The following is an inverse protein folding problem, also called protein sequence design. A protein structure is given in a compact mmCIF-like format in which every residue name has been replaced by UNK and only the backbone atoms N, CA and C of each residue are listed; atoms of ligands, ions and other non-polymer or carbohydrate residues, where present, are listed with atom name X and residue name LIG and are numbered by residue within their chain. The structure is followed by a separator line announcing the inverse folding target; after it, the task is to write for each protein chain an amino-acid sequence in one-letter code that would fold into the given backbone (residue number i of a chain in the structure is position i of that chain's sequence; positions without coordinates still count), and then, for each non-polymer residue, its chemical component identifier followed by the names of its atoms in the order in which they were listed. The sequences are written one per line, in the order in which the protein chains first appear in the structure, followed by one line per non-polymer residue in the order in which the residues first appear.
data_IF_028821382637
#
_entry.id   IF_028821382637
#
_cell.length_a   1.000
_cell.length_b   1.000
_cell.length_c   1.000
_cell.angle_alpha   90.00
_cell.angle_beta   90.00
_cell.angle_gamma   90.00
#
_symmetry.space_group_name_H-M   'P 1'
#
loop_
_entity.id
_entity.type
_entity.pdbx_description
1 polymer ?
#
# COMPACT_ATOMS: atom_id res chain seq x y z
N UNK A 1 15.04 9.43 -16.64
CA UNK A 1 15.77 8.59 -15.55
C UNK A 1 14.89 7.19 -15.83
N UNK A 2 16.11 6.28 -15.54
CA UNK A 2 16.31 4.78 -15.33
C UNK A 2 15.63 4.64 -14.62
N UNK A 3 14.44 3.68 -14.41
CA UNK A 3 13.86 2.96 -13.22
C UNK A 3 14.29 1.47 -13.47
N UNK A 4 15.45 1.08 -12.73
CA UNK A 4 16.25 -0.22 -12.90
C UNK A 4 15.14 -0.64 -11.13
N UNK A 5 14.24 -1.58 -11.44
CA UNK A 5 13.68 -2.46 -10.52
C UNK A 5 14.32 -3.65 -10.44
N UNK A 6 15.45 -3.93 -9.27
CA UNK A 6 16.27 -4.99 -9.41
C UNK A 6 15.71 -5.60 -8.52
N UNK A 7 14.85 -6.89 -8.94
CA UNK A 7 14.17 -7.72 -7.22
C UNK A 7 15.35 -8.86 -7.54
N UNK A 8 16.21 -8.83 -5.78
CA UNK A 8 16.91 -9.87 -5.91
C UNK A 8 16.23 -10.28 -4.86
N UNK A 9 15.62 -11.67 -5.45
CA UNK A 9 15.28 -12.54 -4.16
C UNK A 9 16.37 -13.51 -4.69
N UNK A 10 17.04 -13.39 -3.18
CA UNK A 10 18.31 -14.02 -3.11
C UNK A 10 18.72 -14.61 -1.93
N UNK A 11 17.43 -15.69 -1.38
CA UNK A 11 18.34 -17.47 -0.78
C UNK A 11 16.77 -17.93 -0.73
N UNK A 12 17.35 -19.64 -1.07
CA UNK A 12 16.05 -20.28 -0.96
C UNK A 12 15.08 -20.28 0.56
N UNK A 13 14.06 -19.82 0.22
CA UNK A 13 12.99 -19.97 1.23
C UNK A 13 12.35 -19.04 1.91
N UNK A 14 13.06 -17.83 2.30
CA UNK A 14 13.05 -16.22 2.47
C UNK A 14 11.92 -15.61 1.95
N UNK A 15 11.07 -14.77 2.22
CA UNK A 15 10.52 -14.15 1.81
C UNK A 15 10.92 -12.51 2.04
N UNK A 16 12.06 -12.13 1.48
CA UNK A 16 12.17 -10.77 1.65
C UNK A 16 12.16 -10.51 0.17
N UNK A 17 12.18 -9.29 0.07
CA UNK A 17 12.07 -8.36 -1.68
C UNK A 17 12.56 -6.71 -0.93
N UNK A 18 13.54 -7.27 -1.98
CA UNK A 18 14.49 -5.56 -1.84
C UNK A 18 14.12 -4.80 -3.44
N UNK A 19 13.52 -3.56 -3.18
CA UNK A 19 13.47 -2.78 -4.43
C UNK A 19 14.24 -1.99 -4.52
N UNK A 20 15.40 -1.37 -5.60
CA UNK A 20 16.03 -0.43 -5.85
C UNK A 20 15.18 1.08 -6.82
N UNK A 21 15.09 2.14 -6.12
CA UNK A 21 15.15 3.26 -7.20
C UNK A 21 15.92 4.28 -6.71
N UNK A 22 17.12 4.40 -7.61
CA UNK A 22 17.84 5.27 -6.90
C UNK A 22 17.15 7.07 -6.72
N UNK A 23 18.01 7.34 -5.61
CA UNK A 23 18.95 7.23 -4.77
C UNK A 23 18.51 5.91 -3.37
N UNK A 24 17.29 5.44 -3.55
CA UNK A 24 16.57 4.82 -2.13
C UNK A 24 16.17 3.48 -2.87
N UNK A 25 16.77 2.88 -1.56
CA UNK A 25 16.52 0.94 -1.42
C UNK A 25 15.09 1.20 -0.48
N UNK A 26 14.11 0.16 -1.02
CA UNK A 26 12.82 -0.54 0.11
C UNK A 26 12.92 -1.92 0.13
N UNK A 27 13.23 -2.22 1.54
CA UNK A 27 13.13 -3.44 1.64
C UNK A 27 11.20 -4.10 2.26
N UNK A 28 10.95 -5.38 2.03
CA UNK A 28 9.64 -5.89 2.57
C UNK A 28 10.30 -7.62 3.20
N UNK A 29 10.30 -7.77 4.31
CA UNK A 29 10.50 -9.11 4.86
C UNK A 29 9.22 -9.61 5.61
N UNK A 30 8.68 -10.69 5.89
CA UNK A 30 7.96 -11.37 6.86
C UNK A 30 8.94 -11.88 8.12
N UNK A 31 8.20 -11.64 9.36
CA UNK A 31 9.01 -11.89 10.95
C UNK A 31 9.57 -12.98 10.49
N UNK A 32 9.23 -14.00 10.22
CA UNK A 32 10.13 -15.56 9.82
C UNK A 32 11.68 -15.24 9.55
N UNK A 33 12.01 -14.16 8.84
CA UNK A 33 13.00 -13.76 7.81
C UNK A 33 14.28 -13.08 8.66
N UNK A 34 13.42 -12.13 9.64
CA UNK A 34 14.23 -11.57 10.55
C UNK A 34 15.80 -11.70 10.92
N UNK A 35 16.18 -12.84 11.23
CA UNK A 35 17.38 -13.59 11.28
C UNK A 35 18.23 -13.19 9.86
N UNK A 36 17.75 -13.65 8.61
CA UNK A 36 18.03 -13.42 7.14
C UNK A 36 18.54 -11.94 6.78
N UNK A 37 17.55 -11.24 7.35
CA UNK A 37 18.10 -9.18 6.99
C UNK A 37 19.78 -9.00 7.67
N UNK A 38 20.36 -10.09 8.42
CA UNK A 38 21.53 -9.66 9.35
C UNK A 38 22.54 -9.41 7.75
N UNK A 39 22.09 -10.03 6.89
CA UNK A 39 23.43 -10.51 5.80
C UNK A 39 22.76 -9.73 4.54
N UNK A 40 21.65 -8.67 4.85
CA UNK A 40 21.23 -7.92 3.46
C UNK A 40 21.90 -6.37 3.88
N UNK A 41 22.61 -6.00 2.65
CA UNK A 41 23.55 -5.19 2.99
C UNK A 41 22.36 -3.84 3.33
N UNK A 42 21.31 -3.78 2.83
CA UNK A 42 20.05 -2.57 3.20
C UNK A 42 20.00 -2.26 4.70
N UNK A 43 19.66 -3.53 5.43
CA UNK A 43 18.84 -3.94 6.83
C UNK A 43 20.71 -3.25 7.71
N UNK A 44 21.96 -3.08 7.31
CA UNK A 44 22.91 -2.53 7.56
C UNK A 44 23.26 -1.21 7.74
N UNK A 45 22.47 -0.45 7.04
CA UNK A 45 22.48 1.21 6.46
C UNK A 45 21.12 1.80 7.36
N UNK A 46 21.36 3.41 7.79
CA UNK A 46 21.11 4.12 8.33
C UNK A 46 19.07 4.21 7.70
N UNK A 47 18.43 4.53 8.05
CA UNK A 47 16.82 4.16 7.44
C UNK A 47 15.94 4.59 8.51
N UNK A 48 14.52 4.38 7.89
CA UNK A 48 13.40 3.88 8.65
C UNK A 48 12.64 2.88 9.06
N UNK A 49 12.08 1.74 9.70
CA UNK A 49 11.68 1.17 9.74
C UNK A 49 10.32 0.47 10.18
N UNK A 50 9.18 0.43 9.58
CA UNK A 50 7.75 0.34 10.12
C UNK A 50 7.43 -1.33 10.07
N UNK A 51 6.87 -1.54 11.10
CA UNK A 51 6.15 -2.98 11.72
C UNK A 51 5.12 -2.84 11.72
N UNK A 52 4.26 -4.15 11.06
CA UNK A 52 3.29 -4.39 10.55
C UNK A 52 2.92 -5.38 11.34
N UNK A 53 1.33 -5.28 11.93
CA UNK A 53 0.70 -6.31 12.26
C UNK A 53 -1.06 -6.02 11.46
N UNK A 54 -2.06 -6.72 11.98
CA UNK A 54 -3.07 -6.60 11.52
C UNK A 54 -3.71 -4.79 11.77
N UNK A 55 -3.81 -4.31 12.94
CA UNK A 55 -4.23 -3.12 12.98
C UNK A 55 -3.43 -2.15 13.26
N UNK A 56 -2.11 -2.80 13.98
CA UNK A 56 -0.82 -2.03 14.97
C UNK A 56 -0.10 -1.68 14.24
N UNK A 57 0.50 -0.74 14.02
CA UNK A 57 2.01 -0.17 13.47
C UNK A 57 2.52 0.34 14.39
N UNK A 58 4.01 0.25 13.80
CA UNK A 58 4.82 1.13 14.54
C UNK A 58 5.93 1.74 13.85
N UNK A 59 6.44 2.63 13.89
CA UNK A 59 7.67 3.46 12.79
C UNK A 59 8.64 3.87 14.05
N UNK A 60 10.01 3.16 13.49
CA UNK A 60 11.03 3.46 14.08
C UNK A 60 11.79 4.13 12.86
N UNK A 61 13.47 4.71 13.52
CA UNK A 61 14.47 4.98 13.08
C UNK A 61 15.64 4.25 13.58
N UNK A 62 16.60 4.11 12.73
CA UNK A 62 17.83 3.63 12.31
C UNK A 62 18.76 5.05 12.14
N UNK A 63 19.91 5.42 13.54
CA UNK A 63 21.08 6.35 12.17
C UNK A 63 22.12 5.17 11.85
N UNK A 64 22.63 3.97 12.20
CA UNK A 64 23.73 3.14 12.05
C UNK A 64 22.61 1.84 11.14
N UNK A 65 22.47 0.61 11.65
CA UNK A 65 22.17 -0.40 11.53
C UNK A 65 20.68 -0.35 12.13
N UNK A 66 19.98 -0.52 10.90
CA UNK A 66 18.20 -1.04 11.09
C UNK A 66 18.41 -2.48 11.33
N UNK A 67 19.28 -3.08 11.38
CA UNK A 67 18.73 -4.37 11.96
C UNK A 67 18.78 -4.78 13.05
N UNK A 68 19.75 -3.52 13.86
CA UNK A 68 19.98 -3.59 15.69
C UNK A 68 18.66 -3.03 15.65
N UNK A 69 17.86 -2.63 15.48
CA UNK A 69 16.79 -1.74 16.23
C UNK A 69 15.53 -3.41 15.61
N UNK A 70 15.49 -3.72 15.03
CA UNK A 70 14.61 -4.66 14.63
C UNK A 70 14.66 -5.75 15.36
N UNK A 71 15.90 -6.54 15.66
CA UNK A 71 16.14 -7.55 16.91
C UNK A 71 15.52 -7.33 18.16
N UNK A 72 15.65 -5.56 18.52
CA UNK A 72 15.83 -5.29 19.99
C UNK A 72 14.21 -5.26 20.39
N UNK A 73 13.14 -4.97 18.85
CA UNK A 73 11.95 -5.01 18.53
C UNK A 73 11.19 -5.77 18.74
N UNK A 74 11.72 -7.11 18.33
CA UNK A 74 11.52 -8.06 17.85
C UNK A 74 11.28 -9.21 19.25
N UNK A 75 11.72 -8.69 20.22
CA UNK A 75 12.36 -9.36 21.97
C UNK A 75 10.92 -8.93 22.47
N UNK A 76 10.60 -7.64 22.37
CA UNK A 76 9.63 -6.48 22.94
C UNK A 76 8.28 -6.48 22.61
N UNK A 77 8.04 -6.80 21.09
CA UNK A 77 7.04 -6.51 20.27
C UNK A 77 6.49 -7.70 19.53
N UNK A 78 5.79 -8.64 19.78
CA UNK A 78 5.04 -10.06 19.06
C UNK A 78 3.99 -10.06 18.59
N UNK A 79 3.44 -9.07 18.09
CA UNK A 79 2.48 -8.22 17.78
C UNK A 79 2.32 -8.16 15.89
N UNK A 80 3.69 -7.50 15.29
CA UNK A 80 3.88 -7.57 14.26
C UNK A 80 4.27 -8.91 13.11
N UNK A 81 3.52 -9.03 12.02
CA UNK A 81 3.92 -9.87 11.18
C UNK A 81 4.87 -9.67 10.28
N UNK A 82 5.08 -8.07 9.78
CA UNK A 82 5.56 -7.86 8.78
C UNK A 82 6.17 -6.56 8.55
N UNK A 83 7.85 -6.50 8.04
CA UNK A 83 8.52 -5.11 8.21
C UNK A 83 9.18 -4.78 7.02
N UNK A 84 8.81 -3.38 6.91
CA UNK A 84 9.03 -2.89 5.48
C UNK A 84 9.86 -1.73 6.26
N UNK A 85 11.06 -1.42 5.25
CA UNK A 85 12.53 -0.48 5.81
C UNK A 85 12.91 0.44 4.21
N UNK A 86 12.85 1.56 4.94
CA UNK A 86 14.02 2.39 3.33
C UNK A 86 14.35 3.09 4.09
N UNK A 87 15.57 3.33 3.21
CA UNK A 87 16.74 4.37 3.20
C UNK A 87 17.29 4.62 1.91
N UNK A 88 18.76 4.96 2.35
CA UNK A 88 19.53 5.22 1.22
C UNK A 88 20.31 4.47 0.23
N UNK A 89 20.82 4.28 -0.69
CA UNK A 89 21.73 3.12 -1.16
C UNK A 89 23.39 3.69 -0.82
N UNK A 90 23.63 4.67 -0.70
CA UNK A 90 24.99 5.09 0.24
C UNK A 90 25.00 5.72 1.57
N UNK A 91 23.43 4.88 2.10
CA UNK A 91 23.46 4.90 3.59
C UNK A 91 24.03 6.37 3.95
N UNK A 92 23.63 6.95 3.58
CA UNK A 92 23.79 9.15 4.00
C UNK A 92 22.52 9.35 4.34
N UNK A 93 21.86 8.34 5.15
CA UNK A 93 20.50 9.70 5.98
C UNK A 93 20.98 9.95 7.53
N UNK A 94 21.16 11.34 7.81
CA UNK A 94 21.85 11.55 8.81
C UNK A 94 20.56 11.59 10.07
N UNK A 95 20.86 11.86 11.25
CA UNK A 95 19.88 12.03 12.31
C UNK A 95 19.01 12.95 12.08
N UNK A 96 19.17 13.83 11.80
CA UNK A 96 18.16 14.80 11.64
C UNK A 96 17.25 15.14 10.77
N UNK A 97 17.56 14.40 9.62
CA UNK A 97 16.94 13.43 8.69
C UNK A 97 15.81 12.42 9.08
N UNK A 98 16.55 11.14 9.90
CA UNK A 98 15.75 9.88 10.15
C UNK A 98 14.77 10.49 11.36
N UNK A 99 14.88 11.82 11.89
CA UNK A 99 14.48 12.02 13.44
C UNK A 99 13.15 12.73 12.84
N UNK A 100 13.32 13.87 11.67
CA UNK A 100 11.97 14.44 10.91
C UNK A 100 11.43 12.90 10.17
N UNK A 101 11.64 12.39 9.33
CA UNK A 101 11.05 11.18 8.29
C UNK A 101 9.91 10.24 9.94
N UNK A 102 10.56 9.79 10.68
CA UNK A 102 10.14 9.21 11.92
C UNK A 102 9.66 10.01 12.49
N UNK A 103 8.64 11.44 12.96
CA UNK A 103 8.13 11.89 13.44
C UNK A 103 7.32 12.09 12.19
N UNK A 104 7.47 12.47 11.18
CA UNK A 104 6.28 12.48 9.96
C UNK A 104 5.45 11.41 9.40
N UNK A 105 6.10 10.25 9.75
CA UNK A 105 5.00 8.97 9.33
C UNK A 105 4.40 9.01 10.89
N UNK A 106 4.80 9.16 12.01
CA UNK A 106 3.81 8.76 13.10
C UNK A 106 2.88 10.12 12.81
N UNK A 107 3.32 11.43 13.02
CA UNK A 107 1.82 11.87 12.44
C UNK A 107 1.22 11.78 11.59
N UNK A 108 1.60 11.01 10.23
CA UNK A 108 0.95 10.54 9.36
C UNK A 108 0.09 9.18 9.55
N UNK A 109 0.65 8.05 10.38
CA UNK A 109 -0.37 7.12 10.99
C UNK A 109 -1.44 7.70 12.25
N UNK A 110 -1.18 8.61 12.99
CA UNK A 110 -1.88 9.46 13.83
C UNK A 110 -3.48 9.83 13.32
N UNK A 111 -3.50 10.15 12.08
CA UNK A 111 -4.66 10.40 11.09
C UNK A 111 -5.28 9.09 10.73
N UNK A 112 -4.47 8.01 10.84
CA UNK A 112 -5.87 6.99 10.48
C UNK A 112 -6.28 6.30 11.20
N UNK A 113 -6.81 5.20 10.95
CA UNK A 113 -7.65 4.20 12.45
C UNK A 113 -7.11 3.44 12.97
N UNK A 114 -5.59 3.29 12.48
CA UNK A 114 -4.98 2.11 12.91
C UNK A 114 -4.14 2.37 14.55
N UNK A 115 -3.85 1.30 14.80
CA UNK A 115 -3.10 1.30 16.40
C UNK A 115 -1.81 1.71 16.08
N UNK A 116 -1.23 2.71 16.75
CA UNK A 116 0.22 3.21 16.38
C UNK A 116 0.84 2.96 18.12
N UNK A 117 1.69 1.97 17.94
CA UNK A 117 2.51 1.65 19.10
C UNK A 117 3.62 2.46 19.73
N UNK A 118 3.67 3.14 19.01
CA UNK A 118 4.88 4.48 19.27
C UNK A 118 4.46 5.22 20.89
N UNK A 119 5.73 5.21 21.87
CA UNK A 119 4.93 5.65 23.10
C UNK A 119 5.65 7.16 23.08
N UNK A 120 6.25 7.80 21.85
CA UNK A 120 6.37 9.08 22.02
C UNK A 120 5.94 9.55 20.48
N UNK A 121 6.32 10.62 20.69
CA UNK A 121 6.22 11.28 18.88
C UNK A 121 7.32 11.30 18.06
N UNK A 122 8.02 10.34 18.74
CA UNK A 122 9.54 10.81 17.63
C UNK A 122 10.66 11.61 18.44
N UNK A 123 11.60 11.52 17.64
CA UNK A 123 12.54 12.57 18.49
C UNK A 123 12.97 13.97 17.18
N UNK A 124 13.31 14.89 17.87
CA UNK A 124 13.27 16.28 17.33
C UNK A 124 14.76 16.66 17.15
N UNK A 125 14.88 16.70 16.15
CA UNK A 125 16.66 17.31 15.87
C UNK A 125 15.79 18.36 14.90
N UNK A 126 17.52 19.78 14.74
CA UNK A 126 17.21 20.96 14.35
C UNK A 126 17.30 20.39 12.94
N UNK A 127 16.75 20.55 11.77
CA UNK A 127 16.83 20.38 10.39
C UNK A 127 16.97 21.40 9.51
N UNK A 128 17.92 21.17 8.00
CA UNK A 128 17.96 22.24 7.66
C UNK A 128 16.98 22.38 6.04
N UNK A 129 15.88 23.70 5.37
CA UNK A 129 15.37 22.99 4.78
C UNK A 129 15.42 22.37 3.48
N UNK A 130 17.26 22.61 3.17
CA UNK A 130 17.89 21.55 1.84
C UNK A 130 17.74 19.61 2.41
N UNK A 131 18.13 20.09 3.39
CA UNK A 131 18.15 18.16 4.01
C UNK A 131 16.81 17.96 4.15
N UNK A 132 15.82 18.82 4.78
CA UNK A 132 14.09 18.52 4.54
C UNK A 132 13.84 17.69 3.42
N UNK A 133 14.53 18.83 2.16
CA UNK A 133 13.66 18.58 1.00
C UNK A 133 14.62 16.52 0.41
N UNK A 134 15.61 16.71 0.93
CA UNK A 134 16.36 15.91 1.06
C UNK A 134 15.72 14.63 1.28
N UNK A 135 15.29 14.54 2.57
CA UNK A 135 14.51 13.54 3.11
C UNK A 135 13.17 13.25 2.74
N UNK A 136 12.51 14.56 2.50
CA UNK A 136 11.23 14.15 1.44
C UNK A 136 11.15 13.47 0.47
N UNK A 137 12.16 13.74 -0.69
CA UNK A 137 12.48 12.95 -1.79
C UNK A 137 12.64 11.79 -1.45
N UNK A 138 13.46 11.23 -0.42
CA UNK A 138 13.63 9.70 -0.08
C UNK A 138 12.16 9.11 0.00
N UNK A 139 11.20 9.93 1.52
CA UNK A 139 10.37 9.16 1.16
C UNK A 139 9.05 9.27 0.45
N UNK A 140 9.40 9.82 -0.77
CA UNK A 140 7.85 10.09 -1.92
C UNK A 140 8.85 8.94 -2.65
N UNK A 141 9.89 8.42 -3.18
CA UNK A 141 10.59 7.30 -3.69
C UNK A 141 9.81 6.00 -2.97
N UNK A 142 9.98 5.72 -1.76
CA UNK A 142 9.65 4.80 -1.01
C UNK A 142 8.00 4.30 -0.92
N UNK A 143 7.48 5.76 -1.46
CA UNK A 143 5.74 5.66 -1.40
C UNK A 143 5.45 5.06 -2.58
N UNK A 144 6.15 5.90 -3.41
CA UNK A 144 5.84 5.46 -5.37
C UNK A 144 6.02 3.83 -5.60
N UNK A 145 7.60 3.74 -4.93
CA UNK A 145 7.76 2.06 -4.61
C UNK A 145 6.50 1.07 -4.01
N UNK A 146 5.67 1.31 -2.94
CA UNK A 146 5.25 0.99 -2.16
C UNK A 146 3.86 0.79 -3.02
N UNK A 147 3.65 1.97 -3.46
CA UNK A 147 2.00 2.35 -4.19
C UNK A 147 1.88 1.64 -5.55
N UNK A 148 2.83 1.81 -6.60
CA UNK A 148 3.07 1.29 -8.00
C UNK A 148 3.61 0.30 -8.47
N UNK A 149 4.76 -0.31 -7.47
CA UNK A 149 5.37 -1.33 -7.25
C UNK A 149 4.93 -2.74 -6.44
N UNK A 150 5.16 -2.52 -5.22
CA UNK A 150 4.29 -3.51 -4.21
C UNK A 150 3.15 -3.17 -4.41
N UNK A 151 2.49 -2.48 -4.43
CA UNK A 151 0.75 -2.68 -4.00
C UNK A 151 1.15 -2.88 -2.64
N UNK A 152 1.17 -1.81 -1.80
CA UNK A 152 0.84 -2.19 -0.39
C UNK A 152 0.51 -0.73 -0.12
N UNK A 153 -0.69 -0.94 0.90
CA UNK A 153 -0.84 0.60 1.70
C UNK A 153 -0.48 0.51 2.67
N UNK A 154 0.51 1.15 3.59
CA UNK A 154 0.86 0.87 5.24
C UNK A 154 -0.26 1.31 5.95
N UNK A 155 -1.13 2.40 5.32
CA UNK A 155 -1.91 2.98 5.97
C UNK A 155 -3.05 2.55 6.40
N UNK A 156 -3.54 0.89 5.61
CA UNK A 156 -4.84 0.31 5.79
C UNK A 156 -4.10 -0.48 6.59
N UNK A 157 -4.98 -1.16 7.66
CA UNK A 157 -5.40 -2.64 7.97
C UNK A 157 -4.51 -3.74 7.17
N UNK A 158 -4.05 -4.52 7.37
CA UNK A 158 -3.88 -5.39 6.65
C UNK A 158 -4.33 -7.03 7.15
N UNK A 159 -5.26 -7.61 7.33
CA UNK A 159 -5.86 -8.59 7.76
C UNK A 159 -5.28 -9.51 7.54
N UNK A 160 -4.50 -10.35 8.39
CA UNK A 160 -3.71 -11.72 7.58
C UNK A 160 -4.61 -12.42 8.09
N UNK A 161 -5.53 -13.01 6.69
CA UNK A 161 -6.32 -14.37 6.93
C UNK A 161 -5.89 -15.31 7.14
N UNK A 162 -5.73 -15.73 8.85
CA UNK A 162 -6.13 -17.11 9.03
C UNK A 162 -7.49 -17.12 9.43
N UNK A 163 -8.19 -17.09 8.66
CA UNK A 163 -9.37 -17.60 8.80
C UNK A 163 -10.21 -16.73 7.31
N UNK A 164 -10.56 -17.78 6.92
CA UNK A 164 -11.22 -17.33 5.31
C UNK A 164 -12.28 -16.28 5.54
N UNK A 165 -12.18 -14.86 5.25
CA UNK A 165 -12.97 -13.71 5.20
C UNK A 165 -13.98 -13.75 4.14
N UNK A 166 -13.96 -14.75 2.77
CA UNK A 166 -14.82 -14.91 1.90
C UNK A 166 -16.11 -14.95 2.05
N UNK A 167 -16.33 -15.18 3.33
CA UNK A 167 -17.85 -15.58 3.77
C UNK A 167 -18.06 -14.17 4.31
N UNK A 168 -17.27 -13.60 4.64
CA UNK A 168 -18.17 -11.88 5.62
C UNK A 168 -18.19 -11.00 4.47
N UNK A 169 -16.85 -10.53 3.89
CA UNK A 169 -17.04 -9.71 2.70
C UNK A 169 -17.52 -9.78 1.55
N UNK A 170 -18.36 -9.50 1.11
CA UNK A 170 -18.85 -9.70 -0.39
C UNK A 170 -19.99 -9.20 -1.14
N UNK A 171 -19.74 -8.55 -2.39
CA UNK A 171 -20.76 -8.48 -3.22
C UNK A 171 -21.94 -9.05 -3.80
N UNK A 172 -23.08 -9.24 -3.35
CA UNK A 172 -23.86 -9.94 -4.22
C UNK A 172 -24.72 -9.13 -5.27
N UNK A 173 -24.93 -9.88 -6.23
CA UNK A 173 -25.36 -10.06 -7.47
C UNK A 173 -26.22 -10.39 -8.23
N UNK A 174 -27.33 -10.60 -8.41
CA UNK A 174 -27.90 -12.10 -8.66
C UNK A 174 -27.61 -13.35 -8.71
N UNK A 175 -28.04 -13.16 -6.98
CA UNK A 175 -27.09 -15.04 -6.02
C UNK A 175 -26.01 -15.17 -5.90
N UNK A 176 -24.97 -14.40 -6.98
CA UNK A 176 -23.68 -14.84 -7.03
C UNK A 176 -23.24 -13.69 -5.67
N UNK A 177 -22.05 -14.60 -5.02
CA UNK A 177 -21.32 -13.94 -4.18
C UNK A 177 -20.14 -13.67 -5.18
N UNK A 178 -19.57 -12.24 -5.24
CA UNK A 178 -18.05 -11.61 -5.60
C UNK A 178 -17.23 -10.85 -4.57
N UNK A 179 -16.39 -11.94 -3.97
CA UNK A 179 -15.20 -11.56 -2.77
C UNK A 179 -14.38 -11.68 -3.73
N UNK A 180 -13.32 -10.84 -2.55
CA UNK A 180 -11.68 -10.70 -2.62
C UNK A 180 -11.28 -10.01 -1.68
N UNK A 181 -10.10 -10.16 -1.54
CA UNK A 181 -8.86 -10.07 0.00
C UNK A 181 -8.99 -8.81 0.54
N UNK A 182 -10.11 -7.91 -0.33
CA UNK A 182 -10.28 -6.40 0.54
C UNK A 182 -11.07 -5.88 -0.28
N UNK A 183 -11.89 -5.19 0.35
CA UNK A 183 -12.68 -3.74 -0.42
C UNK A 183 -12.13 -3.39 -1.99
N UNK A 184 -11.20 -3.17 -2.29
CA UNK A 184 -11.04 -2.94 -3.15
C UNK A 184 -10.66 -3.94 -4.56
N UNK A 185 -10.24 -5.45 -3.89
CA UNK A 185 -10.14 -6.37 -4.36
C UNK A 185 -11.92 -6.63 -4.75
N UNK A 186 -13.01 -6.49 -3.75
CA UNK A 186 -14.35 -7.05 -4.16
C UNK A 186 -14.67 -5.83 -5.18
N UNK A 187 -14.19 -4.75 -5.10
CA UNK A 187 -14.30 -3.64 -6.55
C UNK A 187 -14.14 -4.10 -7.57
N UNK A 188 -12.70 -4.60 -7.71
CA UNK A 188 -12.19 -5.15 -9.32
C UNK A 188 -12.91 -6.56 -9.80
N UNK A 189 -13.18 -7.54 -8.22
CA UNK A 189 -13.27 -8.70 -9.09
C UNK A 189 -14.86 -8.51 -9.38
N UNK A 190 -16.21 -7.69 -8.76
CA UNK A 190 -16.94 -7.24 -9.56
C UNK A 190 -17.18 -6.89 -10.84
N UNK A 191 -16.38 -5.99 -11.15
CA UNK A 191 -16.41 -5.23 -12.53
C UNK A 191 -15.85 -6.78 -13.98
N UNK A 192 -15.19 -7.09 -13.45
CA UNK A 192 -14.20 -8.30 -13.89
C UNK A 192 -15.48 -9.56 -14.25
N UNK A 193 -15.90 -9.65 -13.25
CA UNK A 193 -17.51 -10.74 -13.29
C UNK A 193 -18.46 -10.29 -14.32
N UNK A 194 -18.73 -8.82 -14.05
CA UNK A 194 -19.55 -8.35 -15.26
C UNK A 194 -19.20 -8.54 -16.29
N UNK A 195 -18.12 -8.41 -16.72
CA UNK A 195 -17.14 -8.08 -17.92
C UNK A 195 -16.81 -9.94 -18.70
N UNK A 196 -16.62 -11.16 -17.68
CA UNK A 196 -16.84 -12.25 -18.16
C UNK A 196 -18.34 -12.53 -18.38
N UNK A 197 -19.42 -11.74 -18.01
CA UNK A 197 -20.74 -12.35 -18.34
C UNK A 197 -21.49 -11.39 -19.76
N UNK A 198 -21.70 -11.88 -20.96
CA UNK A 198 -22.47 -11.70 -22.00
C UNK A 198 -23.65 -10.71 -21.25
N UNK A 199 -24.63 -10.98 -20.36
CA UNK A 199 -25.39 -10.09 -20.28
C UNK A 199 -25.06 -8.93 -19.36
N UNK A 200 -23.92 -8.60 -18.66
CA UNK A 200 -23.45 -7.25 -17.91
C UNK A 200 -22.58 -6.59 -18.55
N UNK A 201 -21.63 -7.34 -19.53
CA UNK A 201 -20.28 -6.54 -20.34
C UNK A 201 -21.59 -5.09 -20.82
N UNK A 202 -22.36 -5.23 -21.99
CA UNK A 202 -22.71 -4.28 -22.17
C UNK A 202 -23.09 -3.07 -21.43
N UNK A 203 -23.39 -3.38 -20.37
CA UNK A 203 -23.82 -2.63 -19.91
C UNK A 203 -22.74 -1.78 -18.97
N UNK A 204 -21.16 -2.40 -18.57
CA UNK A 204 -19.73 -2.10 -18.15
C UNK A 204 -19.43 -0.97 -19.14
N UNK A 205 -19.57 -1.56 -20.44
CA UNK A 205 -19.11 -0.55 -21.32
C UNK A 205 -19.99 0.63 -22.33
N UNK A 206 -21.10 0.56 -21.91
CA UNK A 206 -22.04 1.67 -22.23
C UNK A 206 -21.81 2.80 -20.75
N UNK A 207 -21.41 2.05 -19.93
CA UNK A 207 -20.83 3.51 -18.68
C UNK A 207 -19.93 3.71 -19.16
N UNK A 208 -19.27 3.18 -19.53
CA UNK A 208 -17.33 3.67 -19.80
C UNK A 208 -17.63 4.76 -20.81
N UNK A 209 -18.38 4.62 -21.65
CA UNK A 209 -18.61 5.49 -22.78
C UNK A 209 -18.87 6.90 -22.15
N UNK A 210 -19.59 7.16 -20.71
CA UNK A 210 -19.57 8.51 -20.36
C UNK A 210 -18.36 9.55 -19.72
N UNK A 211 -17.02 8.62 -19.94
CA UNK A 211 -16.34 9.71 -19.98
C UNK A 211 -15.11 9.07 -19.13
N UNK A 212 -14.30 9.22 -18.42
CA UNK A 212 -12.75 9.13 -17.65
C UNK A 212 -13.51 8.48 -16.54
N UNK A 213 -12.78 7.35 -15.86
CA UNK A 213 -13.43 7.12 -14.09
C UNK A 213 -12.65 8.48 -13.40
N UNK A 214 -13.76 8.52 -12.39
CA UNK A 214 -13.30 9.08 -11.40
C UNK A 214 -14.33 9.06 -10.12
N UNK A 215 -14.07 9.42 -9.17
CA UNK A 215 -14.50 9.17 -7.57
C UNK A 215 -15.98 8.91 -7.78
N UNK A 216 -16.94 9.33 -7.95
CA UNK A 216 -18.35 9.54 -8.29
C UNK A 216 -18.56 8.48 -10.26
N UNK A 217 -17.99 8.06 -10.49
CA UNK A 217 -18.02 7.55 -12.01
C UNK A 217 -16.92 6.30 -11.68
N UNK A 218 -17.03 5.24 -11.34
CA UNK A 218 -15.89 4.33 -11.11
C UNK A 218 -15.03 3.98 -12.37
N UNK A 219 -15.85 3.55 -12.85
CA UNK A 219 -14.71 2.74 -14.07
C UNK A 219 -15.29 4.10 -15.63
N UNK A 220 -14.67 3.64 -16.95
CA UNK A 220 -14.26 4.24 -17.77
C UNK A 220 -13.40 4.18 -18.60
N UNK A 221 -13.45 4.57 -19.91
CA UNK A 221 -12.70 4.24 -21.23
C UNK A 221 -11.43 4.90 -21.54
N UNK A 222 -10.81 5.88 -20.41
CA UNK A 222 -9.29 6.26 -20.48
C UNK A 222 -8.90 6.30 -19.08
N UNK A 223 -7.56 6.44 -18.97
CA UNK A 223 -6.92 6.15 -17.68
C UNK A 223 -7.01 7.80 -17.27
N UNK A 224 -7.23 7.84 -15.48
CA UNK A 224 -7.15 9.12 -14.86
C UNK A 224 -6.02 9.36 -14.57
N UNK A 225 -5.26 10.40 -14.26
CA UNK A 225 -3.65 11.16 -13.57
C UNK A 225 -4.20 11.59 -12.42
N UNK A 226 -3.53 12.14 -11.49
CA UNK A 226 -3.38 13.47 -10.96
C UNK A 226 -2.75 14.26 -11.31
N UNK A 227 -2.69 15.73 -11.01
CA UNK A 227 -1.82 16.58 -11.74
C UNK A 227 -0.27 16.27 -11.12
N UNK A 228 0.19 15.55 -10.40
CA UNK A 228 1.57 14.98 -10.76
C UNK A 228 1.85 13.89 -11.76
N UNK A 229 0.86 13.47 -12.43
CA UNK A 229 1.09 12.09 -13.20
C UNK A 229 1.19 11.05 -12.53
N UNK A 230 0.75 10.78 -11.20
CA UNK A 230 0.49 9.55 -10.95
C UNK A 230 -0.85 8.67 -11.48
N UNK A 231 -0.53 7.89 -11.60
CA UNK A 231 -2.24 6.70 -12.29
C UNK A 231 -3.01 6.24 -11.18
N UNK A 232 -4.16 7.38 -11.40
CA UNK A 232 -5.61 6.75 -10.52
C UNK A 232 -6.47 5.41 -10.61
N UNK A 233 -6.03 4.95 -11.59
CA UNK A 233 -6.93 3.47 -12.43
C UNK A 233 -6.30 2.58 -12.58
N UNK A 234 -6.78 1.72 -12.13
CA UNK A 234 -6.13 0.47 -12.65
C UNK A 234 -7.10 -0.11 -14.01
N UNK A 235 -5.80 -0.84 -14.71
CA UNK A 235 -6.54 -1.50 -15.73
C UNK A 235 -7.04 -2.49 -15.56
N UNK A 236 -8.43 -3.14 -15.88
CA UNK A 236 -8.60 -4.21 -15.90
C UNK A 236 -8.76 -5.28 -17.65
N UNK A 237 -9.03 -4.41 -18.50
CA UNK A 237 -9.06 -5.10 -19.84
C UNK A 237 -8.28 -3.71 -21.05
N UNK A 238 -8.45 -3.86 -22.36
CA UNK A 238 -8.25 -2.63 -22.78
C UNK A 238 -9.14 -1.76 -23.15
N UNK A 239 -8.76 -0.41 -23.02
CA UNK A 239 -10.11 0.57 -23.19
C UNK A 239 -10.80 0.27 -21.59
N UNK A 240 -10.67 -0.53 -20.76
CA UNK A 240 -11.42 -0.06 -19.36
C UNK A 240 -10.88 -0.24 -18.46
N UNK A 241 -11.30 1.06 -17.50
CA UNK A 241 -10.21 1.34 -16.52
C UNK A 241 -11.29 1.45 -15.48
N UNK A 242 -10.50 1.02 -14.26
CA UNK A 242 -11.05 1.46 -12.86
C UNK A 242 -10.80 2.19 -11.80
N UNK A 243 -11.31 3.36 -11.01
CA UNK A 243 -10.76 4.32 -10.49
C UNK A 243 -10.54 3.69 -8.93
N UNK A 244 -9.52 3.71 -8.65
CA UNK A 244 -8.43 2.77 -7.73
C UNK A 244 -8.51 3.08 -6.09
N UNK A 245 -7.87 4.78 -6.55
CA UNK A 245 -8.14 5.54 -5.38
C UNK A 245 -9.13 6.39 -4.33
N UNK A 246 -9.88 5.16 -3.71
CA UNK A 246 -11.36 5.75 -3.13
C UNK A 246 -10.96 5.14 -1.27
N UNK A 247 -11.44 5.86 -0.62
CA UNK A 247 -11.98 5.00 1.30
C UNK A 247 -12.69 3.83 0.47
N UNK A 248 -13.54 3.44 1.42
CA UNK A 248 -14.43 1.80 1.44
C UNK A 248 -15.59 2.38 1.18
N UNK A 249 -16.20 3.52 1.96
CA UNK A 249 -17.64 4.22 1.73
C UNK A 249 -17.32 4.83 0.59
N UNK A 250 -17.05 5.48 0.20
CA UNK A 250 -17.14 6.11 -1.10
C UNK A 250 -16.61 5.08 -2.31
N UNK A 251 -16.27 3.67 -2.26
CA UNK A 251 -16.00 2.64 -2.69
C UNK A 251 -17.17 2.47 -3.03
N UNK A 252 -17.81 2.07 -2.18
CA UNK A 252 -19.66 1.25 -1.82
C UNK A 252 -20.50 2.43 -2.48
N UNK A 253 -20.35 3.78 -1.93
CA UNK A 253 -20.78 4.38 -3.00
C UNK A 253 -20.77 4.49 -4.90
N UNK A 254 -19.73 4.37 -4.89
CA UNK A 254 -19.44 4.44 -6.69
C UNK A 254 -19.67 3.58 -7.10
N UNK A 255 -19.97 2.14 -6.66
CA UNK A 255 -20.47 0.53 -7.40
C UNK A 255 -22.17 1.25 -7.24
N UNK A 256 -22.70 1.45 -5.98
CA UNK A 256 -23.77 1.75 -5.71
C UNK A 256 -24.08 2.53 -7.22
N UNK A 257 -23.75 3.80 -7.54
CA UNK A 257 -23.66 4.10 -8.34
C UNK A 257 -23.79 3.98 -9.68
N UNK A 258 -22.93 3.23 -10.38
CA UNK A 258 -22.70 2.16 -11.23
C UNK A 258 -24.46 1.07 -11.47
N UNK A 259 -24.71 0.70 -10.16
CA UNK A 259 -25.53 -0.43 -10.38
C UNK A 259 -26.82 0.54 -10.66
N UNK A 260 -27.25 1.72 -10.12
CA UNK A 260 -27.95 2.37 -10.08
C UNK A 260 -28.62 3.03 -11.63
N UNK A 261 -27.64 3.53 -12.11
CA UNK A 261 -27.58 3.78 -13.54
C UNK A 261 -27.55 3.12 -14.44
N UNK A 262 -27.27 1.79 -14.26
CA UNK A 262 -27.34 0.41 -15.27
C UNK A 262 -29.08 -0.77 -14.68
N UNK A 263 -29.33 -0.26 -13.92
CA UNK A 263 -30.22 -0.68 -13.31
C UNK A 263 -29.55 -2.17 -12.69
N UNK A 264 -29.27 -2.48 -12.03
CA UNK A 264 -28.34 -3.51 -11.18
C UNK A 264 -28.92 -3.75 -9.84
N UNK A 265 -29.17 -4.92 -9.78
CA UNK A 265 -29.67 -4.69 -7.74
C UNK A 265 -28.63 -5.19 -6.81
N UNK A 266 -27.58 -4.57 -6.23
CA UNK A 266 -26.49 -5.07 -5.79
C UNK A 266 -26.65 -4.71 -4.64
N UNK A 267 -26.00 -5.84 -3.65
CA UNK A 267 -26.08 -5.86 -2.02
C UNK A 267 -24.60 -5.76 -1.80
N UNK A 268 -24.48 -5.09 -0.97
CA UNK A 268 -22.95 -4.61 -0.06
C UNK A 268 -23.11 -5.79 1.54
N UNK A 269 -22.31 -6.68 1.83
CA UNK A 269 -22.44 -7.25 2.56
C UNK A 269 -20.80 -6.19 3.33
N UNK A 270 -20.87 -5.21 3.41
CA UNK A 270 -19.61 -5.03 3.98
C UNK A 270 -19.59 -3.93 5.20
N UNK A 271 -18.78 -4.44 6.34
CA UNK A 271 -19.23 -4.38 7.77
C UNK A 271 -18.43 -2.76 8.07
#
# INVERSE_FOLDING_TARGET
MVTHTVIISDRAKDNITVYTKEPVFLAIADREDLKALKHLEEANRAGIYILLGENQRYVGQASGKIYDRLITHNDSKNWWSKIIFFGREDGHLDKSQTDYLEKKLIEAFQKTNLTLDNATSGNTSFIEKTSKIKADNVWNIAQEILDEVAHINIFESYVTEEENPTDQIYIELDGHKISGKSYRDNQKNFFLFLLKQPKYRSLVEDFCLNGKPTASHCIGNAPSFRPNGMKYTTQLEEDIYLYSHLSTKDRRRAIQNFADATGLKVVFHWD
#
